data_IF_742361057987
#
_entry.id   IF_742361057987
#
_cell.length_a   1.000
_cell.length_b   1.000
_cell.length_c   1.000
_cell.angle_alpha   90.00
_cell.angle_beta   90.00
_cell.angle_gamma   90.00
#
_symmetry.space_group_name_H-M   'P 1'
#
loop_
_entity.id
_entity.type
_entity.pdbx_description
1 polymer ?
#
# COMPACT_ATOMS: atom_id res chain seq x y z
N UNK A 1 6.19 -20.88 4.08
CA UNK A 1 4.84 -20.75 4.77
C UNK A 1 4.57 -21.71 5.61
N UNK A 2 4.61 -23.23 5.36
CA UNK A 2 4.36 -24.81 6.32
C UNK A 2 5.12 -24.76 7.59
N UNK A 3 5.87 -23.95 7.44
CA UNK A 3 7.12 -23.88 8.62
C UNK A 3 6.63 -22.73 9.70
N UNK A 4 6.11 -21.85 9.17
CA UNK A 4 5.76 -20.49 10.12
C UNK A 4 4.15 -20.97 10.43
N UNK A 5 3.50 -21.78 9.89
CA UNK A 5 2.13 -21.86 10.19
C UNK A 5 2.25 -22.83 11.46
N UNK A 6 3.68 -24.01 11.29
CA UNK A 6 4.09 -24.89 12.88
C UNK A 6 3.85 -23.83 13.46
N UNK A 7 4.79 -23.18 13.70
CA UNK A 7 5.37 -22.44 14.86
C UNK A 7 4.31 -21.27 15.21
N UNK A 8 3.41 -20.97 14.68
CA UNK A 8 2.36 -20.57 15.01
C UNK A 8 0.78 -21.77 15.90
N UNK A 9 0.54 -22.48 15.48
CA UNK A 9 0.46 -23.32 16.12
C UNK A 9 0.31 -23.38 17.33
N UNK A 10 2.24 -23.76 17.91
CA UNK A 10 2.98 -24.09 18.93
C UNK A 10 3.07 -22.29 19.85
N UNK A 11 2.26 -21.47 19.56
CA UNK A 11 2.39 -19.84 19.79
C UNK A 11 2.63 -20.09 21.38
N UNK A 12 1.66 -20.48 22.18
CA UNK A 12 2.36 -21.14 23.71
C UNK A 12 3.65 -21.22 24.22
N UNK A 13 4.68 -21.83 23.47
CA UNK A 13 6.18 -21.87 23.89
C UNK A 13 7.04 -21.15 23.70
N UNK A 14 6.74 -19.71 22.88
CA UNK A 14 7.03 -18.51 21.97
C UNK A 14 6.71 -17.07 22.76
N UNK A 15 7.96 -16.25 22.71
CA UNK A 15 7.30 -15.13 23.60
C UNK A 15 6.58 -14.24 22.62
N UNK A 16 5.73 -13.20 23.16
CA UNK A 16 5.09 -12.70 22.41
C UNK A 16 5.54 -11.70 21.18
N UNK A 17 6.95 -11.43 21.59
CA UNK A 17 7.83 -10.79 20.62
C UNK A 17 7.91 -11.69 19.42
N UNK A 18 8.34 -12.63 19.74
CA UNK A 18 8.66 -13.58 18.39
C UNK A 18 7.18 -13.84 18.40
N UNK A 19 5.90 -14.07 18.20
CA UNK A 19 4.82 -14.69 17.71
C UNK A 19 4.63 -13.25 17.07
N UNK A 20 4.78 -12.00 17.37
CA UNK A 20 4.53 -11.11 16.49
C UNK A 20 5.24 -11.04 15.36
N UNK A 21 6.53 -11.54 15.38
CA UNK A 21 7.01 -11.07 14.95
C UNK A 21 7.26 -12.28 13.04
N UNK A 22 6.64 -13.49 13.60
CA UNK A 22 5.79 -14.67 13.02
C UNK A 22 4.84 -14.01 12.53
N UNK A 23 4.09 -13.62 12.92
CA UNK A 23 3.40 -12.53 12.09
C UNK A 23 3.06 -11.92 11.30
N UNK A 24 4.05 -11.00 11.17
CA UNK A 24 4.52 -10.15 10.48
C UNK A 24 5.51 -10.76 9.17
N UNK A 25 6.16 -11.13 9.36
CA UNK A 25 6.14 -12.59 8.14
C UNK A 25 5.28 -13.29 7.66
N UNK A 26 4.42 -13.74 8.17
CA UNK A 26 3.57 -14.15 7.40
C UNK A 26 2.49 -13.60 7.05
N UNK A 27 2.07 -12.11 7.09
CA UNK A 27 1.54 -10.91 6.42
C UNK A 27 2.27 -10.84 5.26
N UNK A 28 3.61 -10.41 5.22
CA UNK A 28 4.51 -10.16 4.29
C UNK A 28 4.81 -11.94 2.91
N UNK A 29 4.71 -12.55 3.57
CA UNK A 29 4.32 -13.74 2.87
C UNK A 29 3.65 -13.83 2.13
N UNK A 30 2.47 -13.50 2.36
CA UNK A 30 0.79 -13.43 1.66
C UNK A 30 1.07 -12.58 1.30
N UNK A 31 1.22 -11.37 0.75
CA UNK A 31 1.43 -10.00 -0.03
C UNK A 31 2.62 -10.71 -1.27
N UNK A 32 4.22 -11.45 -0.83
CA UNK A 32 4.77 -11.84 -1.79
C UNK A 32 3.88 -13.13 -2.28
N UNK A 33 3.07 -14.09 -1.86
CA UNK A 33 2.40 -14.79 -2.80
C UNK A 33 1.49 -14.44 -3.55
N UNK A 34 0.98 -12.75 -3.75
CA UNK A 34 -0.04 -12.47 -4.39
C UNK A 34 0.76 -11.25 -5.60
N UNK A 35 2.01 -10.81 -5.25
CA UNK A 35 2.90 -10.48 -6.08
C UNK A 35 3.14 -11.61 -6.72
N UNK A 36 3.99 -12.72 -6.45
CA UNK A 36 4.57 -13.92 -7.74
C UNK A 36 3.64 -14.22 -8.61
N UNK A 37 2.34 -14.77 -7.69
CA UNK A 37 1.14 -15.33 -8.98
C UNK A 37 0.82 -14.15 -9.98
N UNK A 38 0.53 -12.70 -9.64
CA UNK A 38 0.39 -12.07 -10.62
C UNK A 38 1.39 -12.19 -11.30
N UNK A 39 2.77 -11.73 -11.60
CA UNK A 39 3.76 -11.76 -12.36
C UNK A 39 4.03 -13.16 -13.05
N UNK A 40 3.89 -14.00 -12.60
CA UNK A 40 3.93 -15.72 -13.19
C UNK A 40 2.42 -16.10 -14.01
N UNK A 41 1.29 -15.27 -13.74
CA UNK A 41 0.11 -15.56 -14.16
C UNK A 41 0.51 -14.84 -15.72
N UNK A 42 0.96 -13.94 -15.76
CA UNK A 42 0.80 -12.87 -16.53
C UNK A 42 2.34 -12.98 -17.78
N UNK A 43 3.22 -13.78 -17.38
CA UNK A 43 4.96 -14.41 -17.99
C UNK A 43 4.47 -15.59 -18.88
N UNK A 44 3.71 -16.34 -18.39
CA UNK A 44 3.47 -17.61 -19.01
C UNK A 44 2.58 -17.74 -19.85
N UNK A 45 1.83 -16.15 -20.08
CA UNK A 45 0.94 -15.74 -21.17
C UNK A 45 1.93 -14.95 -22.41
N UNK A 46 3.25 -14.82 -22.06
CA UNK A 46 3.95 -13.69 -22.76
C UNK A 46 5.32 -14.54 -23.55
N UNK A 47 5.33 -14.84 -24.79
CA UNK A 47 6.92 -14.85 -24.88
C UNK A 47 7.63 -13.80 -25.72
N UNK A 48 7.40 -12.79 -24.98
CA UNK A 48 7.84 -11.23 -25.90
C UNK A 48 7.52 -10.59 -24.74
N UNK A 49 8.61 -9.59 -24.63
CA UNK A 49 8.76 -8.47 -23.98
C UNK A 49 6.90 -7.96 -23.79
N UNK A 50 7.03 -7.28 -22.53
CA UNK A 50 5.87 -6.94 -21.63
C UNK A 50 5.59 -5.30 -22.00
N UNK A 51 4.32 -4.53 -22.43
CA UNK A 51 3.94 -3.53 -22.42
C UNK A 51 5.07 -2.72 -21.31
N UNK A 52 5.28 -1.26 -21.37
CA UNK A 52 5.71 -0.61 -20.45
C UNK A 52 5.45 -0.49 -18.99
N UNK A 53 3.99 -0.52 -19.11
CA UNK A 53 3.13 -0.43 -17.72
C UNK A 53 3.06 -1.66 -16.91
N UNK A 54 2.79 -2.96 -17.66
CA UNK A 54 3.09 -4.28 -17.15
C UNK A 54 4.46 -4.75 -16.53
N UNK A 55 5.40 -3.94 -17.33
CA UNK A 55 6.91 -3.80 -17.28
C UNK A 55 7.05 -3.56 -15.72
N UNK A 56 6.66 -2.17 -15.67
CA UNK A 56 7.00 -1.58 -14.45
C UNK A 56 6.44 -2.23 -13.13
N UNK A 57 5.39 -2.68 -12.97
CA UNK A 57 4.54 -3.40 -12.39
C UNK A 57 5.11 -4.23 -11.87
N UNK A 58 6.07 -5.08 -12.68
CA UNK A 58 6.54 -6.92 -12.02
C UNK A 58 7.59 -6.05 -11.72
N UNK A 59 8.72 -5.32 -12.18
CA UNK A 59 9.71 -4.42 -11.33
C UNK A 59 9.46 -3.88 -9.67
N UNK A 60 7.93 -3.28 -9.47
CA UNK A 60 7.56 -2.89 -8.63
C UNK A 60 7.76 -4.55 -7.38
N UNK A 61 6.46 -5.47 -8.22
CA UNK A 61 6.04 -6.15 -7.45
C UNK A 61 7.24 -6.99 -6.92
N UNK A 62 8.53 -7.44 -8.17
CA UNK A 62 9.32 -7.98 -7.42
C UNK A 62 10.13 -7.42 -6.38
N UNK A 63 10.25 -5.94 -6.49
CA UNK A 63 11.23 -5.37 -5.70
C UNK A 63 10.82 -5.38 -4.25
N UNK A 64 9.25 -5.52 -4.44
CA UNK A 64 8.43 -5.76 -3.14
C UNK A 64 8.88 -6.79 -2.41
N UNK A 65 9.07 -7.71 -3.34
CA UNK A 65 9.12 -9.29 -2.85
C UNK A 65 10.42 -8.99 -1.43
N UNK A 66 11.69 -8.90 -2.26
CA UNK A 66 13.01 -8.81 -2.10
C UNK A 66 12.47 -7.43 -0.63
N UNK A 67 11.94 -6.43 -1.07
CA UNK A 67 12.07 -5.16 0.55
C UNK A 67 11.31 -6.04 1.74
N UNK A 68 10.08 -7.54 1.35
CA UNK A 68 9.30 -7.58 2.22
C UNK A 68 9.96 -9.44 3.08
N UNK A 69 10.57 -9.71 2.52
CA UNK A 69 11.21 -10.90 2.51
C UNK A 69 12.93 -10.07 3.81
N UNK A 70 13.53 -9.30 3.57
CA UNK A 70 14.24 -8.60 4.24
C UNK A 70 13.70 -8.02 4.94
N UNK A 71 12.93 -7.57 5.27
CA UNK A 71 11.75 -6.80 6.66
C UNK A 71 11.48 -7.97 7.50
N UNK A 72 11.20 -8.95 6.74
CA UNK A 72 10.74 -10.31 7.60
C UNK A 72 12.23 -10.68 8.24
N UNK A 73 13.28 -11.19 7.48
CA UNK A 73 14.56 -11.08 8.29
C UNK A 73 15.08 -10.62 9.28
N UNK A 74 15.00 -9.09 9.12
CA UNK A 74 15.35 -8.26 9.67
C UNK A 74 14.27 -8.19 11.26
N UNK A 75 12.90 -8.18 11.65
CA UNK A 75 12.06 -8.50 12.28
C UNK A 75 12.47 -9.65 13.02
N UNK A 76 12.61 -11.08 12.36
CA UNK A 76 13.12 -11.96 13.29
C UNK A 76 15.13 -12.18 13.70
N UNK A 77 15.77 -11.30 13.00
CA UNK A 77 16.67 -10.79 13.85
C UNK A 77 17.11 -10.31 15.14
N UNK A 78 16.10 -9.36 14.61
CA UNK A 78 15.85 -7.75 15.50
C UNK A 78 15.11 -8.30 17.07
N UNK A 79 13.55 -8.73 16.95
CA UNK A 79 12.40 -8.58 17.60
C UNK A 79 12.35 -10.49 17.98
N UNK A 80 12.28 -11.34 17.61
CA UNK A 80 12.34 -12.68 18.00
C UNK A 80 13.80 -13.44 18.90
N UNK A 81 13.16 -13.99 19.90
CA UNK A 81 13.79 -13.80 21.39
C UNK A 81 14.38 -15.66 20.81
N UNK A 82 13.48 -16.48 20.01
CA UNK A 82 14.36 -17.95 19.91
C UNK A 82 14.88 -18.62 18.65
N UNK A 83 16.01 -18.96 19.22
CA UNK A 83 17.17 -19.32 18.38
C UNK A 83 16.70 -20.14 17.47
N UNK A 84 15.81 -20.95 17.33
CA UNK A 84 14.97 -22.06 16.32
C UNK A 84 14.82 -21.71 15.57
N UNK A 85 13.62 -20.43 15.78
CA UNK A 85 12.72 -20.13 14.56
C UNK A 85 13.71 -18.84 13.70
N UNK A 86 14.53 -18.37 14.98
CA UNK A 86 15.79 -17.54 13.62
C UNK A 86 16.69 -18.20 12.97
N UNK A 87 17.01 -19.51 13.23
CA UNK A 87 18.16 -20.18 11.81
C UNK A 87 17.41 -20.86 11.43
N UNK A 88 16.04 -20.92 11.07
CA UNK A 88 15.22 -22.34 10.33
C UNK A 88 14.51 -21.33 9.49
N UNK A 89 13.78 -20.14 9.84
CA UNK A 89 13.36 -19.05 8.81
C UNK A 89 14.54 -18.45 8.17
N UNK A 90 15.47 -17.80 8.88
CA UNK A 90 16.58 -16.78 8.52
C UNK A 90 17.23 -17.72 7.42
N UNK A 91 17.46 -18.96 7.42
CA UNK A 91 18.26 -19.24 6.42
C UNK A 91 17.03 -19.82 5.26
N UNK A 92 16.04 -20.10 5.48
CA UNK A 92 15.32 -20.23 4.23
C UNK A 92 15.13 -18.55 3.25
N UNK A 93 14.82 -17.69 4.28
CA UNK A 93 15.06 -16.20 3.76
C UNK A 93 15.83 -15.54 2.86
N UNK A 94 17.08 -16.16 3.29
CA UNK A 94 18.14 -15.69 2.79
C UNK A 94 18.52 -16.47 1.28
N UNK A 95 18.24 -17.77 1.15
CA UNK A 95 18.15 -18.38 -0.02
C UNK A 95 17.03 -17.73 -0.81
N UNK A 96 15.95 -17.32 -0.48
CA UNK A 96 14.18 -16.54 -1.28
C UNK A 96 14.70 -15.51 -1.69
N UNK A 97 15.77 -14.84 -0.86
CA UNK A 97 16.33 -13.19 -1.04
C UNK A 97 17.06 -13.46 -2.51
N UNK A 98 17.79 -14.41 -2.63
CA UNK A 98 19.07 -14.82 -3.61
C UNK A 98 18.00 -14.56 -5.46
N UNK A 99 17.46 -15.70 -4.44
CA UNK A 99 16.59 -16.39 -5.94
C UNK A 99 15.75 -15.13 -6.56
N UNK A 100 14.90 -14.48 -5.36
CA UNK A 100 14.08 -13.63 -6.45
C UNK A 100 14.79 -12.35 -6.41
N UNK A 101 15.97 -12.28 -6.66
CA UNK A 101 16.96 -11.10 -6.75
C UNK A 101 17.39 -11.78 -8.22
N UNK A 102 17.85 -12.82 -8.04
CA UNK A 102 18.32 -13.35 -9.82
C UNK A 102 16.61 -13.31 -10.60
N UNK A 103 15.69 -13.93 -10.13
CA UNK A 103 14.63 -13.23 -10.96
C UNK A 103 14.27 -12.12 -11.48
N UNK A 104 14.26 -10.89 -10.19
CA UNK A 104 14.64 -9.95 -10.72
C UNK A 104 15.77 -9.22 -11.64
N UNK A 105 17.02 -9.77 -11.26
CA UNK A 105 17.59 -9.51 -12.61
C UNK A 105 17.63 -10.23 -14.04
N UNK A 106 17.18 -11.03 -14.04
CA UNK A 106 16.44 -11.86 -15.28
C UNK A 106 14.80 -10.99 -15.64
N UNK A 107 14.04 -10.90 -15.22
CA UNK A 107 13.34 -10.10 -15.55
C UNK A 107 13.61 -8.70 -16.15
N UNK A 108 14.02 -7.59 -15.46
CA UNK A 108 14.95 -6.73 -15.94
C UNK A 108 15.37 -6.70 -17.16
N UNK A 109 15.84 -8.25 -17.69
CA UNK A 109 17.01 -8.43 -19.48
C UNK A 109 16.19 -8.93 -20.24
N UNK A 110 14.93 -10.13 -19.76
CA UNK A 110 14.58 -10.75 -20.69
C UNK A 110 12.48 -10.14 -21.03
N UNK A 111 12.25 -9.81 -20.01
CA UNK A 111 10.77 -9.08 -20.44
C UNK A 111 10.62 -7.34 -20.12
N UNK A 112 11.42 -6.79 -19.90
CA UNK A 112 11.79 -4.86 -20.02
C UNK A 112 12.11 -4.74 -21.01
N UNK A 113 12.14 -3.84 -21.48
CA UNK A 113 11.97 -2.96 -23.06
C UNK A 113 13.22 -2.66 -22.60
N UNK A 114 14.58 -2.58 -23.55
CA UNK A 114 15.85 -2.16 -24.07
C UNK A 114 15.90 -0.60 -23.53
N UNK A 115 14.99 -0.21 -24.54
CA UNK A 115 15.07 1.66 -24.63
C UNK A 115 13.63 2.04 -23.56
N UNK A 116 14.28 1.76 -22.50
CA UNK A 116 14.02 3.11 -21.29
C UNK A 116 14.56 4.32 -22.37
N UNK A 117 14.01 4.83 -23.02
CA UNK A 117 14.10 6.07 -23.51
C UNK A 117 14.87 6.89 -21.70
N UNK A 118 15.97 7.45 -21.54
CA UNK A 118 16.28 8.04 -20.40
C UNK A 118 15.42 9.90 -20.40
N UNK A 119 14.14 9.47 -20.80
CA UNK A 119 13.19 10.42 -20.47
C UNK A 119 13.24 10.21 -18.71
N UNK A 120 13.48 11.46 -18.24
CA UNK A 120 12.61 11.69 -17.20
C UNK A 120 11.12 11.13 -17.45
N UNK A 121 10.57 10.11 -16.30
CA UNK A 121 9.34 9.51 -15.90
C UNK A 121 8.91 8.94 -17.56
N UNK A 122 9.16 7.61 -18.08
CA UNK A 122 7.59 7.72 -19.04
C UNK A 122 6.12 7.51 -18.41
N UNK A 123 5.87 9.37 -18.85
CA UNK A 123 3.87 9.78 -18.53
C UNK A 123 3.00 9.04 -19.29
N UNK A 124 3.46 6.98 -19.08
CA UNK A 124 2.37 6.65 -19.40
C UNK A 124 1.97 5.49 -17.96
N UNK A 125 2.67 5.89 -17.05
CA UNK A 125 1.99 6.06 -15.62
C UNK A 125 1.19 7.79 -16.11
N UNK A 126 -0.07 7.48 -16.05
CA UNK A 126 -0.30 8.88 -15.87
C UNK A 126 -0.25 10.07 -14.71
N UNK A 127 0.90 10.15 -14.85
CA UNK A 127 1.30 11.64 -14.00
C UNK A 127 0.23 12.68 -13.92
N UNK A 128 -0.45 12.35 -13.02
CA UNK A 128 -1.33 13.72 -13.02
C UNK A 128 -0.98 14.62 -13.18
N UNK A 129 -1.29 15.49 -14.00
CA UNK A 129 -0.74 17.05 -14.36
C UNK A 129 -1.42 17.96 -13.08
N UNK A 130 -0.21 17.45 -11.92
CA UNK A 130 -0.95 18.45 -11.04
C UNK A 130 -0.24 19.83 -11.04
N UNK A 131 -0.90 20.51 -12.16
CA UNK A 131 -0.50 21.77 -12.34
C UNK A 131 -1.32 22.91 -11.16
N UNK A 132 -0.14 23.25 -10.45
CA UNK A 132 -0.36 23.99 -9.15
C UNK A 132 -0.87 23.54 -7.53
N UNK A 133 0.14 22.05 -8.11
CA UNK A 133 -0.42 21.09 -6.94
C UNK A 133 -2.21 20.47 -6.45
N UNK A 134 -3.02 20.89 -7.73
CA UNK A 134 -4.39 20.16 -7.84
C UNK A 134 -4.55 19.04 -8.42
N UNK A 135 -5.01 18.55 -7.68
CA UNK A 135 -5.73 16.91 -8.03
C UNK A 135 -6.63 17.11 -8.52
N UNK A 136 -7.21 16.72 -9.99
CA UNK A 136 -8.24 16.54 -10.96
C UNK A 136 -9.11 15.34 -10.63
N UNK A 137 -9.83 15.29 -9.61
CA UNK A 137 -10.68 14.76 -8.96
C UNK A 137 -12.68 15.02 -9.75
N UNK A 138 -12.64 13.53 -10.53
CA UNK A 138 -14.22 13.58 -10.83
C UNK A 138 -15.20 12.75 -9.95
N UNK A 139 -15.90 13.29 -9.21
CA UNK A 139 -16.97 12.84 -8.01
C UNK A 139 -18.24 13.64 -8.28
N UNK A 140 -19.43 12.92 -8.12
CA UNK A 140 -20.36 12.77 -8.09
C UNK A 140 -20.84 14.76 -7.25
N UNK A 141 -21.99 15.42 -7.59
CA UNK A 141 -22.52 16.72 -6.88
C UNK A 141 -22.82 16.41 -5.67
N UNK A 142 -23.10 15.23 -4.92
CA UNK A 142 -23.06 15.20 -3.80
C UNK A 142 -21.91 15.15 -3.14
N UNK A 143 -21.57 14.46 -3.75
CA UNK A 143 -19.57 13.98 -2.47
C UNK A 143 -18.57 15.54 -2.87
N UNK A 144 -18.94 16.24 -4.00
CA UNK A 144 -18.54 17.62 -3.96
C UNK A 144 -18.65 18.31 -3.54
N UNK A 145 -20.29 18.42 -2.95
CA UNK A 145 -21.05 19.14 -1.81
C UNK A 145 -20.21 19.10 -0.65
N UNK A 146 -19.89 17.89 -0.37
CA UNK A 146 -19.48 17.54 0.95
C UNK A 146 -18.08 17.92 0.83
N UNK A 147 -17.46 17.68 -0.15
CA UNK A 147 -15.35 18.11 -0.28
C UNK A 147 -15.83 19.42 -0.01
N UNK A 148 -16.52 20.20 -0.53
CA UNK A 148 -16.28 21.92 -0.63
C UNK A 148 -16.90 21.94 0.91
N UNK A 149 -17.57 21.60 1.16
CA UNK A 149 -18.21 21.90 2.82
C UNK A 149 -16.87 21.72 3.62
N UNK A 150 -16.05 20.55 4.02
CA UNK A 150 -15.70 20.00 4.70
C UNK A 150 -14.40 21.17 4.96
N UNK A 151 -13.90 21.55 3.61
CA UNK A 151 -12.88 22.32 3.14
C UNK A 151 -12.23 23.64 4.05
N UNK A 152 -13.55 24.55 4.53
CA UNK A 152 -13.33 25.16 5.28
C UNK A 152 -13.12 26.42 4.90
N UNK A 153 -11.45 26.65 4.34
CA UNK A 153 -10.96 27.58 3.73
C UNK A 153 -10.56 27.47 2.44
N UNK A 154 -10.81 26.63 1.73
CA UNK A 154 -10.42 26.34 0.32
C UNK A 154 -10.77 26.50 -1.23
N UNK A 155 -10.15 27.07 -2.07
CA UNK A 155 -10.43 27.79 -3.15
C UNK A 155 -11.44 26.27 -4.05
N UNK A 156 -12.69 26.80 -4.22
CA UNK A 156 -13.96 25.42 -4.99
C UNK A 156 -12.88 24.53 -5.84
N UNK A 157 -13.13 22.88 -5.53
CA UNK A 157 -12.67 22.04 -6.40
C UNK A 157 -12.96 22.70 -7.31
N UNK A 158 -12.12 22.81 -8.71
CA UNK A 158 -12.08 23.03 -10.16
C UNK A 158 -11.85 21.76 -10.85
N UNK A 159 -13.26 21.30 -11.61
CA UNK A 159 -13.53 20.35 -11.72
C UNK A 159 -12.35 20.86 -13.29
N UNK A 160 -11.32 19.82 -14.06
CA UNK A 160 -10.93 20.73 -15.34
C UNK A 160 -12.04 19.09 -15.81
N UNK A 161 -12.49 19.89 -16.79
CA UNK A 161 -13.12 19.01 -18.03
C UNK A 161 -12.41 18.47 -19.12
N UNK A 162 -11.01 17.76 -18.94
CA UNK A 162 -10.22 17.54 -19.59
C UNK A 162 -10.35 16.00 -19.80
N UNK A 163 -10.81 14.99 -20.75
CA UNK A 163 -11.67 13.99 -20.83
C UNK A 163 -10.51 13.01 -20.57
N UNK A 164 -8.93 13.01 -20.80
CA UNK A 164 -8.09 11.68 -20.00
C UNK A 164 -7.31 11.85 -19.37
N UNK A 165 -7.17 12.64 -17.98
CA UNK A 165 -7.05 12.35 -16.78
C UNK A 165 -7.35 12.33 -15.58
N UNK A 166 -8.82 12.53 -15.20
CA UNK A 166 -9.38 12.80 -13.45
C UNK A 166 -9.54 11.18 -13.29
N UNK A 167 -9.20 11.49 -12.10
CA UNK A 167 -8.93 10.80 -10.67
C UNK A 167 -10.40 10.44 -10.24
N UNK A 168 -11.15 9.32 -10.98
CA UNK A 168 -12.80 9.34 -10.16
C UNK A 168 -12.36 8.46 -8.85
N UNK A 169 -13.86 9.43 -8.18
CA UNK A 169 -13.89 9.24 -7.13
C UNK A 169 -15.89 8.84 -6.73
N UNK A 170 -15.43 7.72 -5.85
CA UNK A 170 -16.68 6.66 -6.07
C UNK A 170 -17.63 7.50 -4.72
N UNK A 171 -16.88 7.41 -3.81
CA UNK A 171 -17.95 8.11 -2.58
C UNK A 171 -17.32 8.97 -1.55
N UNK A 172 -17.47 10.00 -0.68
CA UNK A 172 -16.42 10.60 0.17
C UNK A 172 -16.99 10.26 1.57
N UNK A 173 -16.10 10.22 2.03
CA UNK A 173 -16.54 10.31 3.86
C UNK A 173 -15.40 11.30 4.59
N UNK A 174 -16.19 11.84 5.66
CA UNK A 174 -15.21 12.81 6.41
C UNK A 174 -15.03 12.40 7.79
N UNK A 175 -13.40 12.56 8.15
CA UNK A 175 -13.19 12.24 9.35
C UNK A 175 -13.11 13.67 10.29
N UNK A 176 -13.93 13.73 11.27
CA UNK A 176 -13.78 15.01 12.47
C UNK A 176 -13.84 14.65 13.85
N UNK A 177 -13.05 15.11 14.52
CA UNK A 177 -13.12 15.15 15.92
C UNK A 177 -13.53 15.82 16.70
N UNK A 178 -14.15 16.48 16.19
CA UNK A 178 -15.38 17.22 16.63
C UNK A 178 -16.87 17.01 16.27
N UNK A 179 -16.90 15.59 15.88
CA UNK A 179 -18.15 15.35 15.58
C UNK A 179 -19.11 15.77 14.35
N UNK A 180 -18.58 16.72 13.63
CA UNK A 180 -19.29 17.36 12.38
C UNK A 180 -19.00 16.15 11.34
N UNK A 181 -17.96 15.42 10.71
CA UNK A 181 -17.71 14.57 9.89
C UNK A 181 -18.51 13.06 10.33
N UNK A 182 -18.49 12.72 9.05
CA UNK A 182 -19.13 10.91 9.46
C UNK A 182 -18.91 10.20 10.24
N UNK A 183 -17.47 10.14 10.33
CA UNK A 183 -16.31 9.33 11.63
C UNK A 183 -15.72 10.85 12.36
N UNK A 184 -15.44 9.85 13.64
CA UNK A 184 -14.35 10.74 14.41
C UNK A 184 -13.06 9.99 14.82
N UNK A 185 -12.87 8.85 13.79
CA UNK A 185 -11.40 8.30 13.61
C UNK A 185 -11.06 7.92 12.02
N UNK A 186 -9.74 7.96 11.55
CA UNK A 186 -9.55 7.38 10.34
C UNK A 186 -9.49 5.59 10.09
N UNK A 187 -9.44 5.03 11.53
CA UNK A 187 -9.85 3.50 11.29
C UNK A 187 -11.05 3.29 11.11
N UNK A 188 -12.57 3.79 11.22
CA UNK A 188 -13.72 3.55 11.35
C UNK A 188 -14.39 4.24 10.09
N UNK A 189 -13.55 5.38 9.63
CA UNK A 189 -13.54 6.05 8.05
C UNK A 189 -12.86 4.29 6.74
N UNK A 190 -11.94 4.19 7.53
CA UNK A 190 -11.61 2.82 6.53
C UNK A 190 -11.95 1.37 6.51
N UNK A 191 -12.45 1.55 7.99
CA UNK A 191 -13.75 0.39 7.99
C UNK A 191 -14.71 0.26 7.28
N UNK A 192 -15.50 1.29 6.58
CA UNK A 192 -16.61 1.57 6.77
C UNK A 192 -16.42 1.98 4.70
N UNK A 193 -15.41 2.08 4.16
CA UNK A 193 -15.18 1.87 2.79
C UNK A 193 -15.18 0.03 2.23
N UNK A 194 -15.37 0.01 0.74
CA UNK A 194 -15.92 -1.53 0.47
C UNK A 194 -14.56 -2.34 0.43
N UNK A 195 -14.72 -3.36 0.10
CA UNK A 195 -13.22 -4.16 0.18
C UNK A 195 -13.52 -4.33 -1.51
N UNK A 196 -12.19 -4.63 -1.76
CA UNK A 196 -11.72 -5.72 -2.87
C UNK A 196 -12.64 -4.65 -4.08
N UNK A 197 -12.60 -3.60 -4.48
CA UNK A 197 -12.68 -2.70 -5.06
C UNK A 197 -12.18 -2.73 -6.48
N UNK A 198 -12.35 -2.26 -7.42
CA UNK A 198 -11.33 -2.59 -8.83
C UNK A 198 -11.10 -1.00 -9.15
N UNK A 199 -9.97 -0.54 -10.04
CA UNK A 199 -9.53 0.29 -10.34
C UNK A 199 -11.10 1.20 -10.89
N UNK A 200 -11.74 0.78 -11.82
CA UNK A 200 -12.50 0.93 -12.77
C UNK A 200 -14.10 2.14 -11.89
N UNK A 201 -14.05 1.40 -10.77
CA UNK A 201 -14.73 2.11 -9.50
C UNK A 201 -14.90 3.54 -9.32
N UNK A 202 -13.16 3.44 -9.34
CA UNK A 202 -12.46 4.95 -8.43
C UNK A 202 -12.38 4.70 -6.88
N UNK A 203 -12.08 5.82 -7.24
CA UNK A 203 -11.08 5.55 -5.44
C UNK A 203 -12.12 6.11 -4.36
N UNK A 204 -12.57 5.30 -3.11
CA UNK A 204 -13.46 5.78 -1.80
C UNK A 204 -12.37 7.02 -1.18
N UNK A 205 -13.09 8.19 -1.05
CA UNK A 205 -12.07 9.28 -0.15
C UNK A 205 -12.62 9.48 1.18
N UNK A 206 -11.61 9.29 1.77
CA UNK A 206 -11.60 9.67 2.90
C UNK A 206 -11.19 11.28 3.37
N UNK A 207 -11.75 11.98 3.63
CA UNK A 207 -11.36 13.44 3.73
C UNK A 207 -11.04 13.49 5.00
N UNK A 208 -9.82 14.12 5.94
CA UNK A 208 -9.33 14.03 7.32
C UNK A 208 -9.30 15.71 7.83
N UNK A 209 -10.58 16.03 8.46
CA UNK A 209 -10.02 17.50 8.93
C UNK A 209 -9.01 17.66 9.67
N UNK A 210 -8.86 18.95 9.80
CA UNK A 210 -7.61 19.24 10.71
C UNK A 210 -8.04 19.03 12.11
N UNK A 211 -6.60 18.77 12.94
CA UNK A 211 -6.78 17.75 13.94
C UNK A 211 -5.68 17.29 14.48
N UNK A 212 -5.31 16.71 15.66
CA UNK A 212 -4.16 15.79 15.71
C UNK A 212 -4.90 14.70 16.45
N UNK A 213 -4.82 13.38 15.06
CA UNK A 213 -5.28 12.33 15.37
C UNK A 213 -4.28 11.43 15.74
N UNK A 214 -4.38 10.94 17.08
CA UNK A 214 -3.49 9.86 17.87
C UNK A 214 -4.42 8.84 17.71
N UNK A 215 -3.79 7.88 16.59
CA UNK A 215 -4.43 6.47 16.03
C UNK A 215 -3.37 5.81 15.42
N UNK A 216 -3.42 4.24 15.80
CA UNK A 216 -2.51 3.94 14.56
C UNK A 216 -3.59 3.35 13.66
N UNK A 217 -2.84 3.83 12.32
CA UNK A 217 -4.27 3.65 11.13
C UNK A 217 -3.33 1.84 10.39
N UNK A 218 -4.03 1.32 10.40
CA UNK A 218 -4.28 0.14 9.81
C UNK A 218 -4.90 0.13 8.34
N UNK A 219 -4.09 -0.13 7.18
CA UNK A 219 -5.12 -0.76 5.75
C UNK A 219 -5.11 -2.41 5.83
N UNK A 220 -5.98 -2.71 5.74
CA UNK A 220 -6.54 -4.02 5.18
C UNK A 220 -6.21 -4.42 4.17
N UNK A 221 -5.86 -5.60 3.72
CA UNK A 221 -5.41 -5.75 1.82
C UNK A 221 -6.27 -5.54 1.03
N UNK A 222 -7.38 -5.86 1.63
CA UNK A 222 -8.77 -5.79 0.44
C UNK A 222 -9.26 -4.15 0.86
N UNK A 223 -8.98 -3.34 1.29
CA UNK A 223 -9.49 -2.20 1.13
C UNK A 223 -8.45 -1.54 -0.15
N UNK A 224 -8.80 -1.81 -0.92
CA UNK A 224 -8.28 -1.07 -2.16
C UNK A 224 -8.96 -0.18 -2.77
N UNK A 225 -7.87 0.75 -3.71
CA UNK A 225 -8.51 1.89 -3.91
C UNK A 225 -8.68 2.75 -3.28
N UNK A 226 -8.13 3.25 -1.67
CA UNK A 226 -8.81 4.12 -0.79
C UNK A 226 -7.56 5.59 -1.16
N UNK A 227 -8.43 6.67 -1.16
CA UNK A 227 -7.80 7.96 -1.46
C UNK A 227 -8.19 8.59 -0.04
N UNK A 228 -6.14 9.41 1.12
CA UNK A 228 -6.77 9.97 1.75
C UNK A 228 -6.56 11.27 1.76
N UNK A 229 -7.11 12.39 2.08
CA UNK A 229 -6.80 13.49 2.04
C UNK A 229 -6.42 14.52 2.80
N UNK A 230 -5.65 14.92 3.81
CA UNK A 230 -6.16 15.86 5.19
C UNK A 230 -6.48 17.53 4.53
N UNK A 231 -7.16 18.25 5.63
CA UNK A 231 -7.09 19.92 5.29
C UNK A 231 -5.83 20.39 4.72
N UNK A 232 -4.66 19.62 5.00
CA UNK A 232 -3.28 20.63 4.80
C UNK A 232 -1.93 19.80 5.35
N UNK A 233 -0.85 20.27 4.85
CA UNK A 233 0.19 20.13 5.74
C UNK A 233 0.62 20.85 7.10
N UNK A 234 0.57 20.22 8.04
CA UNK A 234 1.13 20.85 9.22
C UNK A 234 -0.80 21.06 10.20
N UNK A 235 -1.76 20.80 9.40
CA UNK A 235 -2.97 20.45 10.11
C UNK A 235 -3.80 19.81 10.50
N UNK A 236 -3.43 18.79 9.41
CA UNK A 236 -3.74 17.51 9.96
C UNK A 236 -2.65 16.53 9.76
N UNK A 237 -2.17 16.22 11.61
CA UNK A 237 -1.41 15.39 11.70
C UNK A 237 -1.95 13.51 12.09
N UNK A 238 -1.69 12.86 11.68
CA UNK A 238 -1.80 11.78 12.18
C UNK A 238 -0.39 10.99 13.07
N UNK A 239 -0.50 10.51 14.48
CA UNK A 239 0.10 10.82 15.26
C UNK A 239 0.25 9.15 16.07
N UNK A 240 1.79 8.86 16.99
CA UNK A 240 1.72 7.44 17.75
C UNK A 240 2.95 7.83 18.52
N UNK A 241 3.47 6.62 19.49
CA UNK A 241 4.05 6.97 20.51
C UNK A 241 4.47 5.46 20.72
N UNK A 242 4.45 4.71 19.74
CA UNK A 242 4.97 3.10 19.96
C UNK A 242 6.23 2.88 19.88
N UNK A 243 6.73 2.41 20.68
CA UNK A 243 8.28 2.15 20.34
C UNK A 243 8.85 0.74 20.97
N UNK A 244 9.74 0.00 20.81
CA UNK A 244 10.35 -1.67 21.23
C UNK A 244 10.13 -1.73 22.38
N UNK A 245 10.57 -0.39 23.54
CA UNK A 245 10.20 -0.33 25.13
C UNK A 245 9.17 -0.28 25.83
N UNK A 246 8.23 0.42 25.08
CA UNK A 246 6.97 0.64 25.87
C UNK A 246 6.04 -0.07 24.89
N UNK A 247 6.28 -0.66 23.77
CA UNK A 247 5.15 -1.94 23.06
C UNK A 247 4.76 -0.60 21.58
#
# INVERSE_FOLDING_TARGET
MNSMNSYLQGSSSFSQSTIRAIEDCQFLADLNFEYLSYTHATTNQSNNVLPTSQAEDFETFLSAVLTNQQTCLDGLNTIASDQRVKNDLSSSLSDDIKLHSVTLALYKKGWMPENKIRTSWPQKGKHLNFKNGRLPLKMSNKARAIYDSSRHHGRKLLQMVTNEDNVVVSDIVVVSQDGSGNFTTINNAIAAAPNNTVAIDGYFFIFITKGVYQEYVSIPKNKKYLMMVGEGINQTVITGDHNVVDG
#
